data_IF_218782238044
#
_entry.id   IF_218782238044
#
_cell.length_a   1.000
_cell.length_b   1.000
_cell.length_c   1.000
_cell.angle_alpha   90.00
_cell.angle_beta   90.00
_cell.angle_gamma   90.00
#
_symmetry.space_group_name_H-M   'P 1'
#
loop_
_entity.id
_entity.type
_entity.pdbx_description
1 polymer ?
#
# COMPACT_ATOMS: atom_id res chain seq x y z
N UNK A 1 -25.12 -0.89 0.48
CA UNK A 1 -24.31 -0.33 -0.98
C UNK A 1 -23.41 0.82 -0.79
N UNK A 2 -22.23 0.56 -0.34
CA UNK A 2 -21.52 1.31 -0.12
C UNK A 2 -20.80 2.16 -1.76
N UNK A 3 -21.45 2.85 -2.16
CA UNK A 3 -21.14 3.92 -3.48
C UNK A 3 -19.97 4.63 -2.76
N UNK A 4 -18.88 3.78 -2.83
CA UNK A 4 -17.80 5.03 -2.63
C UNK A 4 -17.63 5.45 -3.99
N UNK A 5 -17.39 7.02 -3.97
CA UNK A 5 -17.38 8.24 -5.06
C UNK A 5 -16.36 7.48 -5.95
N UNK A 6 -16.90 7.62 -7.27
CA UNK A 6 -15.50 7.19 -8.67
C UNK A 6 -14.72 8.68 -8.23
N UNK A 7 -13.56 8.39 -7.38
CA UNK A 7 -12.60 9.58 -7.17
C UNK A 7 -12.10 9.61 -8.75
N UNK A 8 -12.27 11.06 -9.03
CA UNK A 8 -11.47 11.84 -10.71
C UNK A 8 -10.08 11.66 -10.19
N UNK A 9 -9.53 10.90 -9.73
CA UNK A 9 -8.10 10.96 -10.28
C UNK A 9 -7.40 11.67 -11.40
N UNK A 10 -8.31 11.93 -12.20
CA UNK A 10 -7.69 12.84 -13.61
C UNK A 10 -6.17 11.62 -14.28
N UNK A 11 -6.82 10.31 -14.06
CA UNK A 11 -6.26 9.32 -15.14
C UNK A 11 -6.73 8.47 -15.89
N UNK A 12 -6.20 8.01 -16.69
CA UNK A 12 -6.76 6.90 -17.60
C UNK A 12 -6.74 5.45 -16.88
N UNK A 13 -7.81 5.03 -17.18
CA UNK A 13 -7.86 3.30 -16.98
C UNK A 13 -6.30 2.39 -17.01
N UNK A 14 -5.70 2.94 -17.90
CA UNK A 14 -4.71 2.10 -17.82
C UNK A 14 -3.27 2.70 -16.90
N UNK A 15 -3.29 4.16 -16.59
CA UNK A 15 -2.21 4.52 -15.52
C UNK A 15 -2.61 4.50 -14.49
N UNK A 16 -4.34 4.07 -13.93
CA UNK A 16 -4.45 3.50 -13.18
C UNK A 16 -4.30 2.24 -12.89
N UNK A 17 -4.15 1.18 -13.43
CA UNK A 17 -3.69 -0.02 -13.56
C UNK A 17 -2.57 -0.25 -13.12
N UNK A 18 -1.23 0.52 -14.09
CA UNK A 18 0.06 0.67 -14.06
C UNK A 18 0.55 0.87 -12.57
N UNK A 19 -0.13 1.47 -11.96
CA UNK A 19 0.67 2.74 -10.39
C UNK A 19 -0.60 1.37 -9.47
N UNK A 20 -1.56 0.64 -9.67
CA UNK A 20 -2.23 -0.45 -8.75
C UNK A 20 -1.06 -1.17 -8.63
N UNK A 21 -0.80 -2.13 -9.41
CA UNK A 21 0.27 -3.33 -9.87
C UNK A 21 1.91 -2.53 -9.08
N UNK A 22 1.76 -1.57 -8.95
CA UNK A 22 3.13 -0.79 -8.08
C UNK A 22 2.69 -0.59 -7.00
N UNK A 23 2.26 -1.18 -6.29
CA UNK A 23 1.35 -0.77 -5.25
C UNK A 23 0.61 0.63 -4.14
N UNK A 24 -0.08 1.25 -5.53
CA UNK A 24 -0.91 2.18 -5.48
C UNK A 24 -2.00 2.16 -4.56
N UNK A 25 -2.40 2.79 -3.18
CA UNK A 25 -3.57 2.91 -2.47
C UNK A 25 -4.52 3.58 -2.96
N UNK A 26 -5.65 4.22 -3.51
CA UNK A 26 -6.37 5.29 -3.60
C UNK A 26 -7.07 5.66 -2.63
N UNK A 27 -7.50 4.41 -1.25
CA UNK A 27 -7.58 4.84 -0.44
C UNK A 27 -7.04 5.71 0.52
N UNK A 28 -5.88 5.41 0.87
CA UNK A 28 -5.02 6.01 1.14
C UNK A 28 -3.68 7.27 0.77
N UNK A 29 -4.32 7.72 -0.58
CA UNK A 29 -4.52 9.11 -1.31
C UNK A 29 -5.47 9.95 -0.79
N UNK A 30 -6.85 9.12 -0.44
CA UNK A 30 -7.90 9.91 0.27
C UNK A 30 -7.59 10.43 1.66
N UNK A 31 -7.08 9.37 2.48
CA UNK A 31 -6.85 9.58 3.84
C UNK A 31 -5.89 10.78 3.97
N UNK A 32 -4.97 10.93 2.80
CA UNK A 32 -3.77 12.29 2.95
C UNK A 32 -4.76 13.98 2.81
N UNK A 33 -5.27 13.72 1.99
CA UNK A 33 -6.43 14.73 1.48
C UNK A 33 -7.46 15.16 2.60
N UNK A 34 -8.20 14.17 3.37
CA UNK A 34 -8.54 14.33 4.79
C UNK A 34 -7.80 14.93 5.55
N UNK A 35 -6.47 14.40 5.88
CA UNK A 35 -5.05 15.32 7.00
C UNK A 35 -4.74 16.66 6.01
N UNK A 36 -5.15 17.09 5.22
CA UNK A 36 -4.88 18.14 4.95
C UNK A 36 -4.14 18.70 3.47
N UNK A 37 -3.58 17.04 3.40
CA UNK A 37 -2.19 17.30 2.13
C UNK A 37 -2.78 17.79 0.95
N UNK A 38 -2.48 18.40 -0.09
CA UNK A 38 -2.66 19.16 -1.03
C UNK A 38 -2.62 17.51 -2.02
N UNK A 39 -3.68 17.44 -3.10
CA UNK A 39 -4.48 16.30 -4.09
C UNK A 39 -2.58 15.79 -4.74
N UNK A 40 -2.21 16.25 -4.84
CA UNK A 40 -1.03 15.76 -5.45
C UNK A 40 0.07 15.18 -4.84
N UNK A 41 0.62 16.07 -3.66
CA UNK A 41 1.07 15.37 -2.73
C UNK A 41 1.08 14.34 -2.45
N UNK A 42 -0.57 13.91 -1.52
CA UNK A 42 -1.14 13.09 -1.43
C UNK A 42 -0.89 11.84 -2.31
N UNK A 43 -1.31 12.16 -3.81
CA UNK A 43 -0.92 11.12 -4.47
C UNK A 43 0.55 10.81 -5.04
N UNK A 44 1.82 11.76 -4.62
CA UNK A 44 3.08 11.66 -4.97
C UNK A 44 3.41 10.80 -4.05
N UNK A 45 2.95 10.79 -2.47
CA UNK A 45 2.73 10.32 -1.05
C UNK A 45 2.76 8.53 -1.01
N UNK A 46 1.53 8.62 -2.00
CA UNK A 46 0.37 6.91 -2.43
C UNK A 46 1.14 6.46 -2.86
N UNK A 47 1.86 7.01 -4.32
CA UNK A 47 2.94 6.52 -5.28
C UNK A 47 4.01 5.99 -4.55
N UNK A 48 4.67 7.10 -3.74
CA UNK A 48 6.16 6.58 -3.42
C UNK A 48 5.95 5.36 -2.17
N UNK A 49 4.70 5.47 -1.52
CA UNK A 49 4.79 3.97 -0.04
C UNK A 49 4.60 3.08 -1.02
N UNK A 50 3.71 2.75 -2.09
CA UNK A 50 3.18 1.69 -3.25
C UNK A 50 4.84 0.68 -3.76
N UNK A 51 5.67 1.71 -3.55
CA UNK A 51 6.76 1.36 -4.14
C UNK A 51 7.65 0.65 -3.75
N UNK A 52 7.61 1.23 -1.95
CA UNK A 52 8.27 0.76 -0.87
C UNK A 52 7.62 -0.79 -0.43
N UNK A 53 6.48 -0.85 -0.84
CA UNK A 53 5.85 -2.44 -0.37
C UNK A 53 6.45 -3.15 -0.99
N UNK A 54 6.86 -3.13 -2.58
CA UNK A 54 7.76 -3.85 -3.15
C UNK A 54 9.31 -4.21 -2.72
N UNK A 55 9.41 -3.43 -1.53
CA UNK A 55 10.86 -3.76 -0.93
C UNK A 55 10.97 -5.19 -0.31
N UNK A 56 11.70 -6.00 -1.31
CA UNK A 56 12.24 -7.06 -1.16
C UNK A 56 12.90 -7.42 0.34
N UNK A 57 13.48 -6.28 1.00
CA UNK A 57 13.87 -6.51 2.38
C UNK A 57 12.67 -6.43 3.75
N UNK A 58 11.64 -6.05 3.55
CA UNK A 58 10.50 -6.08 4.48
C UNK A 58 9.89 -7.42 4.01
N UNK A 59 9.65 -7.80 2.89
CA UNK A 59 8.98 -9.27 2.66
C UNK A 59 10.38 -10.25 3.39
N UNK A 60 11.36 -9.98 3.27
CA UNK A 60 12.47 -10.92 3.86
C UNK A 60 12.53 -10.70 5.09
N UNK A 61 12.08 -9.97 5.69
CA UNK A 61 12.55 -9.46 7.22
C UNK A 61 11.06 -10.00 8.02
N UNK A 62 9.69 -9.65 7.37
CA UNK A 62 8.32 -10.81 7.47
C UNK A 62 8.88 -12.35 7.71
N UNK A 63 9.31 -13.01 6.31
CA UNK A 63 10.24 -14.50 6.33
C UNK A 63 10.27 -14.62 7.58
N UNK A 64 11.16 -13.90 7.71
CA UNK A 64 12.20 -14.49 8.46
C UNK A 64 11.91 -14.38 10.26
N UNK A 65 10.86 -13.67 10.30
CA UNK A 65 10.00 -13.19 11.65
C UNK A 65 9.25 -14.23 11.83
N UNK A 66 8.38 -14.47 11.14
CA UNK A 66 7.24 -15.20 10.83
C UNK A 66 8.24 -17.01 10.83
N UNK A 67 9.28 -17.22 10.49
CA UNK A 67 10.11 -18.34 10.79
C UNK A 67 9.99 -18.67 11.96
N UNK A 68 11.20 -17.48 12.24
CA UNK A 68 11.17 -17.78 14.06
C UNK A 68 10.01 -18.29 15.27
N UNK A 69 9.11 -17.68 15.22
CA UNK A 69 7.79 -17.78 16.03
C UNK A 69 7.29 -18.89 15.88
N UNK A 70 7.24 -19.98 14.80
CA UNK A 70 6.37 -21.60 14.28
C UNK A 70 8.33 -22.56 15.17
N UNK A 71 9.16 -22.04 15.08
CA UNK A 71 10.05 -22.70 15.51
C UNK A 71 10.03 -22.81 17.12
N UNK A 72 9.67 -21.54 17.97
CA UNK A 72 9.64 -21.67 19.11
C UNK A 72 8.53 -22.25 19.88
N UNK A 73 7.53 -22.41 19.17
CA UNK A 73 5.73 -22.94 19.66
C UNK A 73 6.11 -24.44 19.59
N UNK A 74 6.90 -25.12 18.30
CA UNK A 74 7.16 -26.78 18.51
C UNK A 74 8.34 -27.15 19.65
N UNK A 75 8.91 -26.00 20.35
CA UNK A 75 9.82 -26.57 21.47
C UNK A 75 9.32 -26.28 22.76
N UNK A 76 8.17 -25.93 22.78
CA UNK A 76 7.06 -26.39 24.03
C UNK A 76 6.50 -27.00 23.96
N UNK A 77 6.55 -28.36 23.60
CA UNK A 77 5.88 -29.89 23.35
C UNK A 77 6.72 -30.51 24.06
#
# INVERSE_FOLDING_TARGET
MTDLPIQNLNMTDTEYAAFVAKGYDPAFEQQLVELGENPDQARNLARFVGLLQDNPLLSLWEKKNKSQILTLDRARI
#
